data_IF_561018286710
#
_entry.id   IF_561018286710
#
_cell.length_a   1.000
_cell.length_b   1.000
_cell.length_c   1.000
_cell.angle_alpha   90.00
_cell.angle_beta   90.00
_cell.angle_gamma   90.00
#
_symmetry.space_group_name_H-M   'P 1'
#
loop_
_entity.id
_entity.type
_entity.pdbx_description
1 polymer ?
#
# COMPACT_ATOMS: atom_id res chain seq x y z
N UNK A 1 3.61 -1.72 11.69
CA UNK A 1 4.67 -3.18 10.85
C UNK A 1 5.75 -3.14 11.84
N UNK A 2 6.63 -4.02 12.19
CA UNK A 2 7.83 -4.14 11.87
C UNK A 2 8.54 -4.95 10.34
N UNK A 3 10.03 -4.36 10.61
CA UNK A 3 11.08 -4.67 9.41
C UNK A 3 10.65 -5.93 9.00
N UNK A 4 10.77 -7.02 9.82
CA UNK A 4 10.75 -8.44 9.32
C UNK A 4 9.35 -8.92 8.45
N UNK A 5 8.03 -8.51 9.50
CA UNK A 5 6.70 -8.26 9.16
C UNK A 5 6.68 -8.07 7.25
N UNK A 6 7.33 -6.17 7.22
CA UNK A 6 7.53 -6.00 5.83
C UNK A 6 8.60 -6.57 4.79
N UNK A 7 9.50 -7.63 5.28
CA UNK A 7 10.51 -8.17 4.26
C UNK A 7 9.70 -9.71 3.93
N UNK A 8 8.97 -10.54 5.12
CA UNK A 8 7.67 -11.47 4.47
C UNK A 8 6.90 -11.50 3.74
N UNK A 9 6.32 -9.84 3.44
CA UNK A 9 5.48 -9.58 2.91
C UNK A 9 5.66 -9.45 1.39
N UNK A 10 6.68 -9.06 1.12
CA UNK A 10 7.75 -8.30 0.20
C UNK A 10 8.31 -9.91 -0.65
N UNK A 11 8.84 -10.72 0.04
CA UNK A 11 9.25 -11.89 -0.23
C UNK A 11 7.88 -13.01 -1.11
N UNK A 12 6.57 -12.62 -0.77
CA UNK A 12 5.79 -12.68 -1.56
C UNK A 12 4.64 -12.42 -2.69
N UNK A 13 5.41 -11.28 -2.90
CA UNK A 13 5.63 -10.43 -4.37
C UNK A 13 5.94 -10.63 -5.56
N UNK A 14 5.51 -10.14 -6.52
CA UNK A 14 5.99 -10.43 -7.42
C UNK A 14 7.05 -9.83 -8.02
N UNK A 15 8.07 -9.92 -8.65
CA UNK A 15 9.14 -8.66 -9.25
C UNK A 15 8.49 -8.16 -10.43
N UNK A 16 7.03 -7.20 -10.24
CA UNK A 16 6.73 -6.90 -11.30
C UNK A 16 5.92 -5.37 -11.59
N UNK A 17 5.89 -4.66 -12.10
CA UNK A 17 5.26 -3.53 -12.04
C UNK A 17 3.77 -3.41 -11.03
N UNK A 18 3.16 -2.47 -10.42
CA UNK A 18 2.39 -2.28 -9.75
C UNK A 18 2.13 -0.92 -8.94
N UNK A 19 0.61 -0.95 -8.48
CA UNK A 19 0.44 -0.23 -7.11
C UNK A 19 0.36 -1.03 -6.04
N UNK A 20 1.41 -0.40 -4.62
CA UNK A 20 1.22 -0.79 -3.58
C UNK A 20 0.66 0.32 -2.49
N UNK A 21 -0.10 -0.41 -1.61
CA UNK A 21 -0.76 0.26 0.08
C UNK A 21 -0.54 -0.24 1.04
N UNK A 22 0.29 0.72 1.79
CA UNK A 22 0.07 0.42 3.40
C UNK A 22 -1.32 0.58 3.91
N UNK A 23 -1.58 0.07 4.75
CA UNK A 23 -3.07 0.02 5.65
C UNK A 23 -3.24 -0.07 6.75
N UNK A 24 -3.99 0.61 7.51
CA UNK A 24 -4.00 1.07 8.90
C UNK A 24 -4.96 -0.16 9.12
N UNK A 25 -4.73 -1.04 10.38
CA UNK A 25 -5.96 -2.04 10.87
C UNK A 25 -7.63 -1.40 10.76
N UNK A 26 -7.20 0.39 11.57
CA UNK A 26 -8.63 0.91 11.80
C UNK A 26 -9.51 0.74 10.42
N UNK A 27 -10.60 0.23 10.94
CA UNK A 27 -11.77 0.99 10.18
C UNK A 27 -12.83 1.51 11.29
N UNK A 28 -12.29 2.41 12.22
CA UNK A 28 -13.29 2.86 12.77
C UNK A 28 -14.63 3.39 12.18
N UNK A 29 -15.89 2.90 12.33
CA UNK A 29 -17.02 3.05 11.60
C UNK A 29 -17.35 4.36 11.85
N UNK A 30 -16.92 5.50 10.65
CA UNK A 30 -17.48 6.79 10.73
C UNK A 30 -19.10 6.80 10.39
N UNK A 31 -19.82 7.81 10.92
CA UNK A 31 -21.12 7.17 10.53
C UNK A 31 -21.73 7.69 9.51
N UNK A 32 -22.24 6.56 9.21
CA UNK A 32 -23.10 5.86 7.68
C UNK A 32 -23.79 6.60 7.10
N UNK A 33 -23.63 8.13 6.51
CA UNK A 33 -24.42 8.67 5.83
C UNK A 33 -24.06 9.48 4.63
N UNK A 34 -23.43 8.10 4.12
CA UNK A 34 -23.02 8.52 2.26
C UNK A 34 -23.61 7.13 1.73
N UNK A 35 -24.64 7.24 0.73
CA UNK A 35 -25.11 6.41 -0.39
C UNK A 35 -23.54 5.44 -0.80
N UNK A 36 -23.05 4.41 -0.35
CA UNK A 36 -21.97 3.53 -1.24
C UNK A 36 -21.89 2.79 -0.34
N UNK A 37 -22.27 1.26 -0.99
CA UNK A 37 -21.74 0.06 -1.05
C UNK A 37 -20.41 -0.14 -0.62
N UNK A 38 -20.34 0.27 1.08
CA UNK A 38 -18.31 0.12 1.66
C UNK A 38 -18.35 -1.07 2.42
N UNK A 39 -18.07 -1.99 2.24
CA UNK A 39 -17.69 -3.44 2.71
C UNK A 39 -17.18 -3.36 3.63
N UNK A 40 -18.08 -3.58 5.13
CA UNK A 40 -18.16 -3.09 6.15
C UNK A 40 -16.18 -3.60 7.13
N UNK A 41 -15.74 -3.67 6.46
CA UNK A 41 -14.06 -3.31 6.85
C UNK A 41 -13.09 -3.20 6.04
N UNK A 42 -13.36 -2.30 5.08
CA UNK A 42 -12.23 -1.95 4.17
C UNK A 42 -10.93 -0.55 5.45
N UNK A 43 -10.19 -1.52 5.66
CA UNK A 43 -8.92 -0.92 5.98
C UNK A 43 -8.52 0.58 5.52
N UNK A 44 -8.26 1.64 6.74
CA UNK A 44 -7.49 2.46 5.98
C UNK A 44 -6.30 2.94 5.66
N UNK A 45 -6.10 3.49 3.89
CA UNK A 45 -4.99 3.69 3.47
C UNK A 45 -4.26 4.91 4.02
N UNK A 46 -3.21 4.32 4.37
CA UNK A 46 -1.64 5.13 5.05
C UNK A 46 -1.00 5.88 4.00
N UNK A 47 -0.38 5.14 2.81
CA UNK A 47 0.31 5.13 1.94
C UNK A 47 -0.09 4.89 0.64
N UNK A 48 0.42 5.31 -0.35
CA UNK A 48 0.12 4.84 -2.21
C UNK A 48 1.28 5.14 -2.80
N UNK A 49 1.78 4.05 -3.11
CA UNK A 49 2.94 4.15 -4.40
C UNK A 49 2.79 3.50 -5.65
N UNK A 50 3.80 3.76 -6.26
CA UNK A 50 4.15 2.72 -7.97
C UNK A 50 5.01 2.40 -7.63
N UNK A 51 5.61 1.10 -8.11
CA UNK A 51 6.62 0.51 -8.74
C UNK A 51 6.92 -0.71 -10.23
N UNK A 52 8.03 -0.28 -9.95
CA UNK A 52 8.27 -1.13 -11.07
C UNK A 52 8.68 -2.08 -11.10
N UNK A 53 9.29 -2.93 -9.69
CA UNK A 53 9.30 -3.95 -9.13
C UNK A 53 8.97 -3.81 -7.18
N UNK A 54 7.45 -4.75 -7.36
CA UNK A 54 6.40 -4.23 -6.31
C UNK A 54 7.58 -4.90 -5.16
N UNK A 55 8.25 -6.44 -5.04
CA UNK A 55 9.31 -7.27 -3.82
C UNK A 55 10.13 -6.01 -3.63
N UNK A 56 10.83 -5.32 -4.44
CA UNK A 56 12.35 -4.51 -4.46
C UNK A 56 11.72 -3.39 -3.69
N UNK A 57 10.58 -2.85 -3.89
CA UNK A 57 10.20 -1.47 -3.50
C UNK A 57 9.60 -1.38 -2.33
N UNK A 58 8.56 -2.44 -1.89
CA UNK A 58 8.08 -3.07 -0.35
C UNK A 58 8.98 -3.29 0.36
N UNK A 59 10.25 -4.32 0.21
CA UNK A 59 11.00 -4.56 1.10
C UNK A 59 12.12 -3.10 1.51
N UNK A 60 12.47 -2.46 0.34
CA UNK A 60 12.79 -1.15 0.92
C UNK A 60 12.21 -0.15 2.17
N UNK A 61 11.32 -0.68 2.41
CA UNK A 61 10.34 -0.50 3.78
C UNK A 61 10.68 -0.80 5.20
N UNK A 62 11.58 -1.94 4.81
CA UNK A 62 12.05 -2.67 6.08
C UNK A 62 13.32 -1.85 6.65
N UNK A 63 13.60 -0.93 5.73
CA UNK A 63 15.12 0.12 5.90
C UNK A 63 14.30 1.11 5.54
N UNK A 64 13.35 1.82 6.91
CA UNK A 64 12.99 3.18 6.31
C UNK A 64 13.84 4.15 6.40
N UNK A 65 13.86 5.19 4.80
CA UNK A 65 14.65 6.28 4.54
C UNK A 65 13.38 7.39 5.39
N UNK A 66 14.11 7.76 6.82
CA UNK A 66 13.57 9.08 7.06
C UNK A 66 11.98 9.21 8.22
N UNK A 67 12.38 10.29 8.77
CA UNK A 67 11.14 9.44 10.11
C UNK A 67 9.89 9.86 9.95
N UNK A 68 9.31 10.49 8.98
CA UNK A 68 8.12 10.19 8.61
C UNK A 68 7.53 8.66 7.64
N UNK A 69 8.76 7.58 6.90
CA UNK A 69 8.53 6.80 6.60
C UNK A 69 7.77 5.49 7.50
N UNK A 70 9.19 5.74 8.56
CA UNK A 70 9.47 5.30 9.88
C UNK A 70 8.04 5.22 10.26
N UNK A 71 7.47 6.14 11.01
CA UNK A 71 6.01 6.55 11.43
C UNK A 71 5.09 5.57 10.52
N UNK A 72 5.42 5.82 9.34
CA UNK A 72 4.10 5.28 8.64
C UNK A 72 3.99 3.60 8.41
N UNK A 73 5.45 2.73 8.11
CA UNK A 73 5.63 1.90 8.69
C UNK A 73 4.91 1.11 9.78
N UNK A 74 5.38 1.96 10.91
CA UNK A 74 4.97 1.47 12.29
C UNK A 74 3.54 1.47 12.77
N UNK A 75 2.96 2.34 11.68
CA UNK A 75 1.18 2.55 12.05
C UNK A 75 0.78 1.22 10.83
N UNK A 76 1.40 1.12 9.84
CA UNK A 76 0.98 -0.06 9.11
C UNK A 76 0.96 -1.63 9.73
N UNK A 77 -0.51 -1.90 9.52
CA UNK A 77 -1.12 -3.76 10.06
C UNK A 77 -1.24 -4.57 8.08
N UNK A 78 -1.32 -3.96 7.44
CA UNK A 78 -1.06 -4.69 6.00
C UNK A 78 -0.93 -3.71 4.57
N UNK A 79 -0.21 -4.71 3.90
CA UNK A 79 0.39 -4.00 2.33
C UNK A 79 0.09 -4.52 1.56
N UNK A 80 -1.02 -4.04 0.70
CA UNK A 80 -1.96 -4.55 -0.13
C UNK A 80 -1.25 -3.97 -1.93
N UNK A 81 -1.53 -5.07 -2.86
CA UNK A 81 -0.63 -5.08 -3.97
C UNK A 81 -1.17 -5.02 -5.12
N UNK A 82 -1.34 -4.21 -6.33
CA UNK A 82 -2.07 -5.24 -7.68
C UNK A 82 -0.92 -4.70 -8.54
N UNK A 83 -0.86 -6.18 -9.07
CA UNK A 83 0.25 -5.93 -10.47
C UNK A 83 -0.42 -4.83 -11.57
N UNK A 84 0.21 -4.14 -12.09
CA UNK A 84 -0.39 -3.68 -13.84
C UNK A 84 0.48 -3.71 -14.93
N UNK A 85 -0.44 -4.27 -15.98
CA UNK A 85 0.46 -4.65 -17.24
C UNK A 85 1.02 -3.29 -18.08
N UNK A 86 1.97 -2.23 -17.43
CA UNK A 86 3.06 -1.52 -17.46
C UNK A 86 2.89 -0.48 -17.34
N UNK A 87 4.03 0.59 -17.26
CA UNK A 87 4.45 2.25 -17.01
C UNK A 87 3.23 3.07 -18.00
N UNK A 88 2.51 2.65 -19.29
CA UNK A 88 1.90 3.51 -19.64
C UNK A 88 0.46 3.84 -19.75
N UNK A 89 0.42 2.37 -17.91
CA UNK A 89 -1.62 3.16 -17.84
C UNK A 89 -1.33 3.92 -16.61
N UNK A 90 -0.18 4.43 -16.07
CA UNK A 90 -0.08 5.82 -15.65
C UNK A 90 -0.22 6.89 -15.87
N UNK A 91 0.38 6.44 -17.51
CA UNK A 91 0.12 8.24 -18.09
C UNK A 91 -1.41 8.64 -18.61
N UNK A 92 -2.39 7.69 -18.69
CA UNK A 92 -3.65 7.83 -18.81
C UNK A 92 -4.40 8.59 -17.68
N UNK A 93 -4.39 9.20 -16.32
CA UNK A 93 -4.55 9.58 -15.42
C UNK A 93 -3.92 11.10 -14.75
N UNK A 94 -3.31 11.18 -16.07
CA UNK A 94 -2.71 12.63 -15.77
C UNK A 94 -3.86 13.41 -16.66
N UNK A 95 -4.54 12.80 -17.81
CA UNK A 95 -5.31 13.69 -18.50
C UNK A 95 -6.94 13.88 -18.30
N UNK A 96 -7.47 14.03 -17.28
CA UNK A 96 -8.84 14.25 -17.02
C UNK A 96 -8.51 15.21 -15.79
#
# INVERSE_FOLDING_TARGET
>A
MDADAVRERANELPGEPGVYRFLDAAVEHGDADDFTDVEADAATVLYVGKAVDLRDRVRSYADPRGERIRRMVDRAAAVDTVVTDTETQALLLEAN
#
